data_IF_942286766785
#
_entry.id   IF_942286766785
#
_cell.length_a   1.000
_cell.length_b   1.000
_cell.length_c   1.000
_cell.angle_alpha   90.00
_cell.angle_beta   90.00
_cell.angle_gamma   90.00
#
_symmetry.space_group_name_H-M   'P 1'
#
loop_
_entity.id
_entity.type
_entity.pdbx_description
1 polymer ?
#
# COMPACT_ATOMS: atom_id res chain seq x y z
N UNK A 1 -2.91 12.69 11.97
CA UNK A 1 -2.36 12.94 10.50
C UNK A 1 -1.29 11.92 10.49
N UNK A 2 -0.49 12.16 11.00
CA UNK A 2 1.00 10.68 10.41
C UNK A 2 0.13 9.53 9.83
N UNK A 3 -0.65 8.75 10.64
CA UNK A 3 -1.35 7.91 11.21
C UNK A 3 -2.79 7.90 9.69
N UNK A 4 -2.73 8.83 9.42
CA UNK A 4 -3.91 8.81 8.13
C UNK A 4 -3.03 8.83 6.97
N UNK A 5 -1.46 9.04 6.95
CA UNK A 5 -0.50 9.15 5.75
C UNK A 5 -0.32 7.67 5.63
N UNK A 6 -0.17 7.16 7.00
CA UNK A 6 0.28 5.67 7.48
C UNK A 6 -0.37 4.28 6.54
N UNK A 7 -1.66 4.98 6.97
CA UNK A 7 -2.93 3.47 6.71
C UNK A 7 -3.42 4.25 5.28
N UNK A 8 -3.19 4.94 4.58
CA UNK A 8 -4.22 5.36 3.53
C UNK A 8 -2.95 5.93 2.38
N UNK A 9 -1.71 6.20 2.78
CA UNK A 9 -0.77 6.65 2.06
C UNK A 9 -1.12 7.80 0.77
N UNK A 10 -2.38 8.00 0.90
CA UNK A 10 -2.80 9.84 0.37
C UNK A 10 -3.87 10.07 0.92
N UNK A 11 -3.84 11.20 1.63
CA UNK A 11 -5.34 11.41 2.63
C UNK A 11 -5.70 12.12 1.63
N UNK A 12 -6.77 12.33 1.84
CA UNK A 12 -7.99 12.96 1.12
C UNK A 12 -9.09 13.74 1.78
N UNK A 13 -9.91 14.46 1.37
CA UNK A 13 -10.73 15.41 2.06
C UNK A 13 -12.25 13.80 2.41
N UNK A 14 -12.10 12.80 1.43
CA UNK A 14 -13.30 11.45 1.49
C UNK A 14 -12.05 10.33 2.66
N UNK A 15 -11.04 10.56 2.83
CA UNK A 15 -10.51 9.53 3.74
C UNK A 15 -10.46 10.30 5.12
N UNK A 16 -10.71 11.18 5.26
CA UNK A 16 -10.81 11.96 6.50
C UNK A 16 -11.99 11.71 6.55
N UNK A 17 -12.83 11.99 6.34
CA UNK A 17 -14.17 12.00 6.27
C UNK A 17 -14.99 10.31 7.27
N UNK A 18 -14.61 9.45 6.20
CA UNK A 18 -14.09 7.78 5.77
C UNK A 18 -13.98 7.33 7.24
N UNK A 19 -12.71 7.80 8.22
CA UNK A 19 -12.19 7.91 9.59
C UNK A 19 -12.76 8.66 10.54
N UNK A 20 -13.97 9.66 10.34
CA UNK A 20 -14.76 10.21 11.46
C UNK A 20 -13.88 11.20 12.31
N UNK A 21 -12.80 11.32 11.73
CA UNK A 21 -12.17 12.40 12.30
C UNK A 21 -12.67 13.89 13.15
N UNK A 22 -12.36 14.19 14.42
CA UNK A 22 -13.31 15.17 14.80
C UNK A 22 -12.77 16.64 14.62
N UNK A 23 -13.46 17.30 14.21
CA UNK A 23 -13.00 19.03 13.69
C UNK A 23 -13.11 17.95 11.99
N UNK A 24 -13.25 17.32 11.12
CA UNK A 24 -12.86 16.87 9.73
C UNK A 24 -11.50 17.06 8.60
N UNK A 25 -11.62 17.45 7.51
CA UNK A 25 -10.76 17.52 6.90
C UNK A 25 -10.03 19.27 7.37
N UNK A 26 -11.06 19.83 7.69
CA UNK A 26 -10.17 21.42 8.22
C UNK A 26 -9.25 21.54 9.34
N UNK A 27 -9.59 20.60 10.46
CA UNK A 27 -8.67 20.31 11.20
C UNK A 27 -6.87 19.49 10.65
N UNK A 28 -7.29 18.46 10.10
CA UNK A 28 -6.44 17.52 9.33
C UNK A 28 -5.39 18.28 8.55
N UNK A 29 -5.93 19.47 7.88
CA UNK A 29 -5.61 20.11 6.92
C UNK A 29 -4.75 20.84 7.16
N UNK A 30 -4.86 21.74 8.30
CA UNK A 30 -3.60 22.67 9.03
C UNK A 30 -2.46 21.40 9.36
N UNK A 31 -2.58 20.74 9.98
CA UNK A 31 -1.15 19.84 10.21
C UNK A 31 -0.64 18.89 9.02
N UNK A 32 -1.49 18.58 8.00
CA UNK A 32 -0.63 18.73 6.38
C UNK A 32 0.00 19.32 5.15
N UNK A 33 -0.38 20.53 6.30
CA UNK A 33 0.32 21.86 5.36
C UNK A 33 1.34 21.96 6.38
N UNK A 34 1.50 21.68 7.35
CA UNK A 34 3.16 21.97 8.14
C UNK A 34 3.75 20.78 8.19
N UNK A 35 3.45 19.63 7.75
CA UNK A 35 4.01 18.28 7.43
C UNK A 35 4.28 18.43 5.95
N UNK A 36 3.92 19.66 4.87
CA UNK A 36 5.01 19.99 3.73
C UNK A 36 5.82 20.42 3.70
N UNK A 37 5.87 21.45 4.76
CA UNK A 37 6.69 22.92 5.24
C UNK A 37 7.84 21.89 5.67
N UNK A 38 8.11 20.83 5.89
CA UNK A 38 8.78 20.18 6.78
C UNK A 38 9.33 18.98 6.36
N UNK A 39 8.53 18.68 4.57
CA UNK A 39 8.92 18.18 3.81
C UNK A 39 8.13 16.59 4.16
N UNK A 40 7.72 16.10 5.35
CA UNK A 40 6.93 15.20 5.71
C UNK A 40 6.18 14.63 4.76
N UNK A 41 5.64 15.04 4.09
CA UNK A 41 4.06 15.35 3.15
C UNK A 41 4.32 15.90 1.92
N UNK A 42 3.98 15.54 0.91
CA UNK A 42 3.77 16.10 -0.65
C UNK A 42 2.38 16.27 -0.42
N UNK A 43 1.92 17.79 -0.97
CA UNK A 43 0.75 18.20 -1.73
C UNK A 43 0.59 17.85 -3.34
N UNK A 44 -0.31 17.64 -3.62
CA UNK A 44 -0.52 17.39 -5.36
C UNK A 44 -1.37 17.22 -5.94
N UNK A 45 -1.54 16.89 -7.08
CA UNK A 45 -2.69 15.83 -7.80
C UNK A 45 -2.23 14.81 -7.96
N UNK A 46 -2.37 13.43 -7.15
CA UNK A 46 -1.23 12.53 -7.07
C UNK A 46 -2.45 11.64 -7.94
N UNK A 47 -3.84 11.21 -7.78
CA UNK A 47 -4.37 10.28 -8.10
C UNK A 47 -5.46 10.60 -8.81
N UNK A 48 -5.75 10.66 -9.84
CA UNK A 48 -7.11 11.06 -10.43
C UNK A 48 -8.26 10.38 -9.82
N UNK A 49 -9.57 11.41 -10.15
CA UNK A 49 -10.43 11.24 -8.93
C UNK A 49 -10.97 11.38 -7.83
N UNK A 50 -9.92 11.66 -6.80
CA UNK A 50 -9.36 11.61 -5.71
C UNK A 50 -9.82 13.09 -5.09
N UNK A 51 -9.97 13.79 -6.11
CA UNK A 51 -10.46 15.31 -5.97
C UNK A 51 -9.02 16.47 -5.46
N UNK A 52 -9.30 17.75 -5.83
CA UNK A 52 -8.21 18.74 -5.47
C UNK A 52 -7.48 18.77 -4.76
N UNK A 53 -7.55 18.31 -3.46
CA UNK A 53 -6.40 18.61 -2.07
C UNK A 53 -6.14 17.03 -1.60
N UNK A 54 -5.04 16.80 -1.77
CA UNK A 54 -4.22 15.92 -1.81
C UNK A 54 -2.85 15.67 -1.28
N UNK A 55 -2.58 15.10 0.08
CA UNK A 55 -1.48 14.92 0.81
C UNK A 55 -0.85 13.56 0.75
N UNK A 56 0.48 13.07 0.24
CA UNK A 56 0.58 11.95 0.23
C UNK A 56 2.16 11.72 1.07
N UNK A 57 2.54 10.60 1.66
CA UNK A 57 3.82 10.47 1.85
C UNK A 57 4.76 10.24 0.90
N UNK A 58 6.03 10.41 1.08
CA UNK A 58 7.22 10.51 0.40
C UNK A 58 6.62 9.31 -0.52
N UNK A 59 7.27 8.30 0.07
CA UNK A 59 7.32 7.04 -0.20
C UNK A 59 5.83 6.41 -0.98
N UNK A 60 4.64 7.45 -0.94
CA UNK A 60 3.59 6.93 -1.57
C UNK A 60 3.46 7.41 -3.32
N UNK A 61 3.85 8.53 -3.06
CA UNK A 61 3.50 9.18 -4.65
C UNK A 61 5.02 8.25 -5.87
N UNK A 62 6.28 8.10 -4.94
CA UNK A 62 7.16 7.12 -5.87
C UNK A 62 6.36 5.88 -5.98
N UNK A 63 5.87 5.15 -5.33
CA UNK A 63 5.44 3.45 -5.82
C UNK A 63 3.96 3.93 -6.64
N UNK A 64 2.77 5.02 -6.33
CA UNK A 64 2.05 5.32 -7.37
C UNK A 64 2.95 5.73 -8.66
N UNK A 65 4.24 6.50 -9.18
CA UNK A 65 4.65 6.85 -10.57
C UNK A 65 5.37 5.51 -11.01
N UNK A 66 5.59 4.29 -10.40
CA UNK A 66 6.39 2.97 -10.31
C UNK A 66 4.63 2.22 -10.78
N UNK A 67 3.68 2.36 -10.60
CA UNK A 67 2.56 1.35 -11.00
C UNK A 67 1.95 2.04 -12.01
N UNK A 68 2.18 3.14 -12.23
CA UNK A 68 1.76 4.21 -13.37
C UNK A 68 2.59 3.76 -14.73
N UNK A 69 4.03 3.61 -14.81
CA UNK A 69 5.09 3.02 -15.49
C UNK A 69 5.01 2.05 -15.58
N UNK A 70 4.68 0.75 -14.96
CA UNK A 70 4.46 -0.18 -14.97
C UNK A 70 3.03 -0.42 -16.02
N UNK A 71 1.76 -0.30 -15.81
CA UNK A 71 0.71 -0.33 -16.74
C UNK A 71 0.80 0.23 -18.17
N UNK A 72 1.68 1.17 -17.65
CA UNK A 72 2.07 2.26 -19.74
C UNK A 72 2.85 0.78 -20.37
N UNK A 73 4.07 0.17 -19.76
CA UNK A 73 4.56 -1.10 -20.22
C UNK A 73 4.10 -2.48 -20.29
N UNK A 74 2.83 -2.43 -20.13
CA UNK A 74 1.79 -4.08 -20.16
C UNK A 74 2.70 -4.49 -18.84
N UNK A 75 3.46 -4.77 -18.24
CA UNK A 75 4.17 -5.67 -17.26
C UNK A 75 3.25 -5.35 -15.74
N UNK A 76 3.00 -6.47 -15.66
CA UNK A 76 2.35 -6.70 -13.93
C UNK A 76 3.31 -5.95 -13.29
N UNK A 77 2.59 -5.64 -12.52
CA UNK A 77 3.88 -4.49 -10.98
C UNK A 77 4.30 -5.21 -10.33
N UNK A 78 5.60 -4.88 -9.61
CA UNK A 78 6.32 -5.20 -8.87
C UNK A 78 5.88 -5.32 -7.48
N UNK A 79 5.49 -6.71 -7.15
CA UNK A 79 5.49 -6.58 -5.69
C UNK A 79 6.00 -5.90 -4.60
N UNK A 80 5.16 -6.02 -3.56
CA UNK A 80 6.02 -5.15 -2.55
C UNK A 80 7.40 -5.97 -2.22
N UNK A 81 8.23 -5.49 -2.37
CA UNK A 81 9.49 -6.05 -2.43
C UNK A 81 10.05 -5.87 -0.81
N UNK A 82 9.48 -6.97 -0.11
CA UNK A 82 10.62 -6.99 1.44
C UNK A 82 12.27 -6.48 0.85
N UNK A 83 12.65 -6.10 1.53
CA UNK A 83 14.27 -5.93 2.25
C UNK A 83 14.47 -7.06 1.96
N UNK A 84 15.37 -7.93 0.88
CA UNK A 84 16.18 -8.91 1.17
C UNK A 84 17.25 -8.81 2.21
N UNK A 85 17.24 -10.38 2.78
CA UNK A 85 18.52 -10.02 3.86
C UNK A 85 19.74 -10.16 3.80
N UNK A 86 19.97 -9.42 1.98
CA UNK A 86 21.20 -8.90 1.38
C UNK A 86 21.28 -7.45 2.04
N UNK A 87 19.99 -6.94 1.97
CA UNK A 87 19.98 -5.37 2.47
C UNK A 87 20.09 -4.82 4.05
N UNK A 88 20.11 -6.09 4.83
CA UNK A 88 20.63 -5.70 6.19
C UNK A 88 21.70 -6.38 6.36
N UNK A 89 22.54 -5.20 7.19
CA UNK A 89 24.14 -5.38 7.18
C UNK A 89 23.90 -6.54 8.27
N UNK A 90 25.10 -7.15 8.54
CA UNK A 90 24.92 -8.91 9.18
C UNK A 90 25.03 -8.39 10.70
N UNK A 91 24.31 -8.85 11.58
CA UNK A 91 23.88 -8.91 13.02
C UNK A 91 25.86 -9.21 13.67
N UNK A 92 26.56 -8.38 12.95
CA UNK A 92 27.66 -8.88 14.39
C UNK A 92 28.58 -6.94 13.85
N UNK A 93 28.05 -6.83 15.08
CA UNK A 93 28.63 -5.10 15.49
C UNK A 93 27.71 -4.78 16.62
N UNK A 94 27.23 -5.64 17.62
CA UNK A 94 27.05 -5.38 18.97
C UNK A 94 27.69 -5.35 20.03
N UNK A 95 28.23 -4.62 21.13
CA UNK A 95 29.91 -4.82 21.65
C UNK A 95 28.73 -5.59 23.02
N UNK A 96 28.82 -6.27 23.16
CA UNK A 96 28.91 -7.78 24.41
C UNK A 96 28.50 -7.03 25.97
N UNK A 97 27.33 -7.31 25.58
CA UNK A 97 26.36 -7.01 27.20
C UNK A 97 26.89 -8.52 28.08
N UNK A 98 27.03 -8.01 28.92
CA UNK A 98 26.97 -9.05 29.73
C UNK A 98 26.33 -10.34 30.22
N UNK A 99 26.69 -11.52 30.08
CA UNK A 99 25.74 -12.75 30.07
C UNK A 99 24.54 -12.53 31.38
N UNK A 100 22.93 -12.18 30.89
CA UNK A 100 21.93 -12.41 31.71
C UNK A 100 21.82 -13.93 32.45
N UNK A 101 22.84 -14.38 33.15
CA UNK A 101 22.65 -15.91 34.09
C UNK A 101 20.92 -15.74 34.31
N UNK A 102 20.40 -16.35 34.39
CA UNK A 102 18.93 -16.59 34.94
C UNK A 102 18.48 -17.85 36.23
N UNK A 103 19.84 -17.96 36.60
CA UNK A 103 20.24 -18.88 37.79
C UNK A 103 21.32 -18.51 38.83
N UNK A 104 20.97 -17.17 39.48
CA UNK A 104 21.64 -16.73 40.50
C UNK A 104 21.00 -16.25 41.62
N UNK A 105 21.47 -16.70 42.69
CA UNK A 105 20.49 -16.62 43.88
C UNK A 105 20.34 -15.27 44.99
N UNK A 106 19.43 -15.60 45.44
CA UNK A 106 19.20 -14.55 46.50
C UNK A 106 20.14 -14.35 47.69
N UNK A 107 20.75 -13.63 47.80
CA UNK A 107 21.51 -13.62 48.75
C UNK A 107 21.65 -11.97 49.18
N UNK A 108 21.46 -11.49 50.66
CA UNK A 108 21.10 -9.87 50.81
C UNK A 108 22.84 -9.62 50.83
N UNK A 109 22.83 -8.55 51.20
CA UNK A 109 23.22 -6.92 51.88
C UNK A 109 23.19 -5.63 50.99
N UNK A 110 22.18 -4.79 52.02
CA UNK A 110 22.18 -3.64 51.84
C UNK A 110 23.19 -2.38 51.12
N UNK A 111 23.13 -1.39 50.84
CA UNK A 111 23.06 0.32 50.43
C UNK A 111 22.66 0.89 49.18
N UNK A 112 21.69 1.97 49.58
CA UNK A 112 21.86 3.27 48.90
C UNK A 112 20.53 3.41 47.19
N UNK A 113 19.56 4.26 47.78
CA UNK A 113 18.95 4.75 46.60
C UNK A 113 19.05 6.11 45.52
N UNK A 114 18.86 6.81 44.87
CA UNK A 114 17.33 6.97 45.27
C UNK A 114 16.23 6.43 44.14
N UNK A 115 14.90 6.13 44.15
CA UNK A 115 13.39 7.23 44.27
C UNK A 115 12.72 6.57 43.48
N UNK A 116 11.90 5.85 44.55
CA UNK A 116 10.38 5.33 44.06
C UNK A 116 9.42 6.29 43.35
N UNK A 117 9.18 6.22 42.34
CA UNK A 117 7.64 7.40 41.76
C UNK A 117 6.50 6.84 42.53
N UNK A 118 6.09 7.96 43.47
CA UNK A 118 4.48 8.14 44.36
C UNK A 118 3.77 8.45 43.19
N UNK A 119 2.27 7.67 43.09
CA UNK A 119 1.46 7.70 42.78
C UNK A 119 0.56 8.60 42.36
N UNK A 120 1.60 9.97 42.89
CA UNK A 120 0.35 11.81 42.88
C UNK A 120 0.91 12.50 42.08
N UNK A 121 2.26 12.02 41.07
CA UNK A 121 3.23 12.50 40.32
C UNK A 121 2.24 12.97 38.84
N UNK A 122 0.76 12.97 38.60
CA UNK A 122 0.22 13.41 37.34
C UNK A 122 0.07 14.88 37.35
N UNK A 123 1.13 15.14 35.98
CA UNK A 123 1.88 16.01 35.40
C UNK A 123 -0.17 16.74 34.52
N UNK A 124 -0.76 15.62 34.62
CA UNK A 124 -2.37 16.42 34.08
C UNK A 124 -3.40 16.78 34.99
N UNK A 125 -3.22 16.90 36.16
CA UNK A 125 -3.88 17.93 37.01
C UNK A 125 -3.59 19.30 37.34
N UNK A 126 -3.52 20.11 36.64
CA UNK A 126 -3.58 21.33 36.94
C UNK A 126 -3.59 22.21 35.65
N UNK A 127 -5.08 22.90 35.35
CA UNK A 127 -5.14 23.64 34.02
C UNK A 127 -4.93 24.66 34.52
N UNK A 128 -4.50 25.46 35.31
CA UNK A 128 -4.17 27.50 35.64
C UNK A 128 -2.98 27.31 35.39
N UNK A 129 -1.94 26.22 35.67
CA UNK A 129 -0.47 27.02 35.40
C UNK A 129 -0.27 27.26 34.32
N UNK A 130 -1.10 27.76 32.94
CA UNK A 130 -0.81 28.22 31.51
C UNK A 130 -1.11 29.69 31.74
N UNK A 131 -0.28 30.27 32.05
CA UNK A 131 0.17 31.77 32.17
C UNK A 131 -0.45 32.59 30.55
N UNK A 132 -0.96 32.84 30.09
CA UNK A 132 -1.46 34.03 28.98
C UNK A 132 -1.71 33.69 27.56
N UNK A 133 -2.98 33.64 27.19
CA UNK A 133 -3.18 34.17 25.60
C UNK A 133 -2.87 35.01 25.32
N UNK A 134 -2.03 34.59 24.22
CA UNK A 134 -1.86 35.94 23.29
C UNK A 134 -2.81 36.22 22.90
N UNK A 135 -2.84 37.91 23.00
CA UNK A 135 -4.03 38.54 22.44
C UNK A 135 -3.69 39.29 20.99
N UNK A 136 -4.83 39.78 20.52
CA UNK A 136 -4.72 40.17 18.86
C UNK A 136 -3.80 40.47 18.51
N UNK A 137 -3.41 40.91 18.73
CA UNK A 137 -1.71 41.93 18.57
C UNK A 137 -0.61 41.38 18.08
N UNK A 138 -0.47 40.04 17.89
CA UNK A 138 1.12 39.50 17.67
C UNK A 138 0.98 39.16 16.47
N UNK A 139 0.01 39.65 15.45
CA UNK A 139 -0.19 39.08 14.09
C UNK A 139 1.09 39.79 12.77
N UNK A 140 2.53 39.24 12.99
CA UNK A 140 3.22 39.64 11.54
C UNK A 140 2.41 39.10 10.06
N UNK A 141 2.37 40.22 9.57
CA UNK A 141 1.88 40.05 7.87
C UNK A 141 2.69 39.56 7.03
N UNK A 142 2.54 38.49 6.13
CA UNK A 142 3.21 38.26 5.03
C UNK A 142 3.90 39.32 4.31
N UNK A 143 3.27 40.62 4.25
CA UNK A 143 3.66 41.50 3.61
C UNK A 143 4.92 42.55 3.68
N UNK A 144 5.22 42.71 5.36
CA UNK A 144 6.32 43.53 6.36
C UNK A 144 8.04 42.49 5.92
N UNK A 145 7.98 41.99 4.54
CA UNK A 145 9.31 41.24 4.13
C UNK A 145 9.46 41.86 2.67
N UNK A 146 10.29 43.20 2.36
CA UNK A 146 10.27 43.54 1.15
C UNK A 146 12.17 44.56 1.94
N UNK A 147 13.06 43.69 1.07
CA UNK A 147 14.45 44.29 0.69
C UNK A 147 15.15 45.01 1.31
N UNK A 148 17.07 44.89 1.06
CA UNK A 148 17.37 45.26 -0.55
C UNK A 148 18.70 44.54 -0.68
N UNK A 149 18.86 43.56 -1.82
CA UNK A 149 20.18 44.20 -3.28
C UNK A 149 21.56 44.05 -2.72
N UNK A 150 21.93 43.17 -3.55
CA UNK A 150 23.12 42.45 -4.02
C UNK A 150 23.62 41.63 -5.53
N UNK A 151 24.29 41.98 -6.19
CA UNK A 151 25.04 42.48 -6.74
C UNK A 151 26.55 41.69 -7.27
N UNK A 152 25.81 41.13 -8.91
CA UNK A 152 27.07 40.46 -10.16
C UNK A 152 28.79 41.20 -9.92
N UNK A 153 29.53 40.83 -9.96
CA UNK A 153 29.81 40.10 -11.70
C UNK A 153 30.50 39.25 -12.13
N UNK A 154 30.40 39.12 -13.25
CA UNK A 154 31.37 38.33 -14.59
C UNK A 154 32.52 37.59 -14.57
N UNK A 155 32.93 36.71 -15.50
CA UNK A 155 33.93 36.74 -16.31
C UNK A 155 34.76 35.85 -16.35
N UNK A 156 34.82 35.00 -17.91
CA UNK A 156 35.65 34.78 -18.70
C UNK A 156 35.97 32.77 -18.64
N UNK A 157 36.36 31.95 -19.57
CA UNK A 157 36.92 31.87 -20.87
C UNK A 157 37.61 31.02 -21.42
N UNK A 158 36.94 30.32 -22.18
CA UNK A 158 38.03 29.53 -23.56
C UNK A 158 38.83 28.80 -23.13
N UNK A 159 38.78 27.55 -23.94
CA UNK A 159 40.14 26.40 -25.09
C UNK A 159 40.98 25.81 -24.67
N UNK A 160 40.79 24.30 -25.23
CA UNK A 160 42.07 23.86 -25.31
C UNK A 160 42.38 22.63 -24.60
N UNK A 161 43.06 21.98 -24.20
CA UNK A 161 43.71 20.90 -26.13
C UNK A 161 44.31 19.24 -25.73
N UNK A 162 44.50 18.16 -26.31
CA UNK A 162 45.40 17.07 -26.82
C UNK A 162 45.78 16.30 -25.53
N UNK A 163 45.63 14.59 -25.57
CA UNK A 163 46.37 13.93 -26.44
C UNK A 163 46.13 12.72 -26.03
N UNK A 164 45.99 11.62 -26.77
CA UNK A 164 46.59 10.16 -26.35
C UNK A 164 47.69 9.55 -26.32
N UNK A 165 48.04 8.33 -26.41
CA UNK A 165 47.45 7.60 -27.64
C UNK A 165 47.56 5.80 -27.27
N UNK A 166 47.11 5.41 -27.95
CA UNK A 166 46.72 3.75 -28.43
C UNK A 166 47.67 2.52 -28.23
N UNK A 167 47.74 1.63 -28.03
CA UNK A 167 48.16 0.52 -28.28
C UNK A 167 47.53 -0.89 -27.79
N UNK A 168 47.23 -1.66 -28.57
CA UNK A 168 47.27 -2.66 -29.56
C UNK A 168 47.89 -4.11 -28.83
N UNK A 169 46.91 -5.02 -28.54
CA UNK A 169 46.92 -6.45 -28.25
C UNK A 169 45.81 -6.97 -28.89
N UNK A 170 46.14 -8.22 -30.43
CA UNK A 170 46.78 -8.88 -30.20
C UNK A 170 46.36 -10.14 -30.53
N UNK A 171 45.12 -10.56 -31.21
CA UNK A 171 44.49 -11.87 -31.02
C UNK A 171 44.78 -13.13 -31.73
N UNK A 172 45.66 -13.89 -31.21
CA UNK A 172 46.19 -14.88 -31.59
C UNK A 172 45.62 -16.14 -30.70
N UNK A 173 45.67 -17.41 -31.11
CA UNK A 173 44.63 -18.60 -30.64
C UNK A 173 45.50 -19.47 -29.91
N UNK A 174 44.93 -20.09 -28.83
CA UNK A 174 45.24 -20.82 -28.07
C UNK A 174 46.14 -19.91 -26.47
N UNK A 175 45.69 -19.44 -25.61
CA UNK A 175 46.14 -19.11 -24.59
C UNK A 175 45.43 -19.30 -22.97
N UNK A 176 45.61 -20.97 -22.66
CA UNK A 176 45.38 -21.24 -21.41
C UNK A 176 45.90 -20.59 -20.60
N UNK A 177 45.39 -19.64 -19.87
CA UNK A 177 45.46 -18.80 -18.58
C UNK A 177 45.09 -19.65 -17.37
N UNK A 178 45.88 -19.34 -16.32
CA UNK A 178 46.24 -20.31 -14.88
C UNK A 178 44.78 -19.89 -14.24
N UNK A 179 43.56 -19.70 -14.52
CA UNK A 179 42.28 -19.44 -14.20
C UNK A 179 41.32 -20.34 -14.84
N UNK A 180 41.78 -21.11 -14.31
CA UNK A 180 40.46 -22.65 -14.42
C UNK A 180 38.79 -21.94 -14.58
N UNK A 181 38.32 -22.54 -15.84
CA UNK A 181 37.05 -22.21 -15.89
C UNK A 181 36.32 -23.43 -15.06
N UNK A 182 35.82 -23.04 -13.62
CA UNK A 182 35.20 -23.20 -13.10
C UNK A 182 33.40 -23.08 -13.51
N UNK A 183 32.79 -23.71 -14.83
CA UNK A 183 31.66 -24.16 -14.78
C UNK A 183 30.88 -24.83 -13.37
N UNK A 184 30.75 -23.58 -12.90
CA UNK A 184 29.19 -24.00 -11.47
C UNK A 184 28.08 -24.20 -12.33
N UNK A 185 28.31 -25.01 -13.39
CA UNK A 185 26.19 -26.42 -12.99
C UNK A 185 26.25 -26.29 -11.71
N UNK A 186 25.48 -25.25 -11.13
CA UNK A 186 24.73 -25.50 -9.76
C UNK A 186 23.21 -25.32 -10.08
N UNK A 187 23.23 -26.88 -9.97
CA UNK A 187 21.50 -27.48 -9.44
C UNK A 187 21.37 -26.68 -8.32
N UNK A 188 20.12 -25.76 -8.25
CA UNK A 188 19.28 -25.63 -7.19
C UNK A 188 17.68 -26.00 -7.82
N UNK A 189 17.31 -26.93 -6.46
CA UNK A 189 15.88 -27.15 -7.06
C UNK A 189 15.06 -25.62 -7.27
N UNK A 190 14.44 -25.61 -7.59
CA UNK A 190 12.76 -25.22 -7.39
C UNK A 190 12.19 -23.69 -7.27
N UNK A 191 12.38 -22.69 -8.22
CA UNK A 191 11.24 -22.18 -8.60
C UNK A 191 11.03 -20.69 -6.86
N UNK A 192 11.62 -19.90 -7.00
CA UNK A 192 10.96 -18.57 -6.79
C UNK A 192 10.25 -17.94 -7.57
N UNK A 193 9.10 -18.32 -6.79
CA UNK A 193 7.88 -17.36 -7.76
C UNK A 193 8.10 -15.95 -8.69
N UNK A 194 8.23 -16.74 -10.07
CA UNK A 194 7.96 -15.12 -10.89
C UNK A 194 6.76 -15.16 -10.66
N UNK A 195 6.61 -13.18 -10.11
CA UNK A 195 5.10 -12.85 -10.15
C UNK A 195 4.09 -13.50 -11.33
N UNK A 196 3.32 -13.85 -11.21
CA UNK A 196 2.37 -14.72 -12.03
C UNK A 196 2.23 -12.94 -12.86
N UNK A 197 2.47 -13.46 -14.12
CA UNK A 197 2.18 -12.73 -15.27
C UNK A 197 0.64 -11.96 -15.38
N UNK A 198 0.05 -12.25 -14.46
CA UNK A 198 -1.56 -12.25 -14.61
C UNK A 198 -1.99 -10.85 -14.14
N UNK A 199 -3.35 -10.45 -13.96
CA UNK A 199 -3.96 -9.12 -13.07
C UNK A 199 -3.62 -8.86 -11.89
N UNK A 200 -3.14 -8.10 -11.13
CA UNK A 200 -3.22 -8.00 -9.59
C UNK A 200 -4.36 -8.35 -8.75
N UNK A 201 -4.80 -9.40 -8.38
CA UNK A 201 -6.26 -9.15 -7.81
C UNK A 201 -5.80 -8.78 -6.42
N UNK A 202 -6.06 -8.22 -5.18
CA UNK A 202 -6.42 -7.61 -3.77
C UNK A 202 -8.07 -8.10 -3.10
N UNK A 203 -8.17 -8.92 -2.12
CA UNK A 203 -8.98 -8.90 -1.39
C UNK A 203 -9.10 -8.09 -0.52
N UNK A 204 -10.03 -6.87 -0.22
CA UNK A 204 -10.27 -6.61 1.31
C UNK A 204 -12.20 -6.42 1.84
N UNK A 205 -12.17 -6.20 3.29
CA UNK A 205 -13.33 -5.94 3.63
C UNK A 205 -13.67 -4.69 2.61
N UNK A 206 -15.04 -4.21 2.90
CA UNK A 206 -15.51 -3.25 2.14
C UNK A 206 -15.75 -2.01 2.86
N UNK A 207 -15.08 -2.30 3.95
CA UNK A 207 -15.26 -1.44 5.24
C UNK A 207 -13.57 -0.67 5.16
N UNK A 208 -12.71 -1.26 4.52
CA UNK A 208 -11.20 -1.90 5.21
C UNK A 208 -10.89 0.06 4.74
N UNK A 209 -9.77 0.52 5.53
CA UNK A 209 -9.43 1.71 5.35
C UNK A 209 -8.24 2.05 4.44
N UNK A 210 -8.00 0.67 3.62
CA UNK A 210 -7.30 0.53 2.23
C UNK A 210 -8.29 0.66 1.25
N UNK A 211 -9.40 0.60 1.57
CA UNK A 211 -10.45 0.86 0.25
C UNK A 211 -11.06 2.34 0.10
N UNK A 212 -10.93 2.51 -1.22
CA UNK A 212 -10.89 4.24 -1.55
C UNK A 212 -12.63 4.38 -2.00
N UNK A 213 -13.12 2.96 -2.56
CA UNK A 213 -14.42 2.92 -2.99
C UNK A 213 -15.33 3.09 -1.62
N UNK A 214 -16.56 4.47 -2.21
CA UNK A 214 -17.47 4.91 -1.06
C UNK A 214 -16.78 5.60 0.24
N UNK A 215 -15.54 5.85 -0.26
CA UNK A 215 -14.92 6.99 0.79
C UNK A 215 -14.31 8.18 0.17
N UNK A 216 -13.28 8.32 -0.51
CA UNK A 216 -12.92 8.74 -1.69
C UNK A 216 -13.45 8.45 -3.30
N UNK A 217 -13.30 7.36 -3.78
CA UNK A 217 -14.16 7.49 -4.94
C UNK A 217 -15.59 6.90 -4.78
N UNK A 218 -16.56 7.32 -5.93
CA UNK A 218 -17.90 6.85 -5.81
C UNK A 218 -17.58 5.25 -6.21
N UNK A 219 -18.60 4.30 -5.83
CA UNK A 219 -18.67 3.01 -6.43
C UNK A 219 -19.01 2.76 -7.70
N UNK A 220 -18.90 1.99 -8.49
CA UNK A 220 -19.63 1.96 -9.83
C UNK A 220 -20.71 1.10 -10.05
N UNK A 221 -21.59 2.10 -11.10
CA UNK A 221 -22.93 1.64 -10.88
C UNK A 221 -23.16 -0.34 -10.92
N UNK A 222 -24.24 -0.43 -10.26
CA UNK A 222 -24.13 -2.06 -9.75
C UNK A 222 -24.61 -2.81 -11.30
N UNK A 223 -24.08 -3.65 -11.86
CA UNK A 223 -24.22 -4.71 -12.89
C UNK A 223 -25.92 -4.92 -13.22
N UNK A 224 -27.04 -4.93 -14.29
CA UNK A 224 -27.69 -4.86 -14.57
C UNK A 224 -28.40 -6.29 -14.47
N UNK A 225 -29.59 -6.01 -13.53
CA UNK A 225 -30.44 -7.00 -12.47
C UNK A 225 -30.03 -7.24 -11.26
N UNK A 226 -29.05 -6.50 -10.69
CA UNK A 226 -28.69 -6.33 -9.21
C UNK A 226 -29.58 -5.79 -8.44
N UNK A 227 -29.67 -6.68 -7.30
CA UNK A 227 -30.71 -6.77 -6.44
C UNK A 227 -30.40 -5.87 -5.43
N UNK A 228 -28.70 -5.43 -4.82
CA UNK A 228 -28.04 -4.51 -3.90
C UNK A 228 -27.01 -3.77 -4.47
N UNK A 229 -26.20 -2.63 -3.89
CA UNK A 229 -25.72 -1.83 -4.18
C UNK A 229 -24.73 -1.70 -3.59
N UNK A 230 -23.16 -1.86 -3.59
CA UNK A 230 -22.05 -1.82 -3.41
C UNK A 230 -21.82 -0.71 -2.22
N UNK A 231 -21.52 -1.15 -1.06
CA UNK A 231 -20.63 -0.11 -0.64
C UNK A 231 -20.08 -0.32 1.25
N UNK A 232 -19.59 0.27 1.85
CA UNK A 232 -18.65 0.23 3.07
C UNK A 232 -19.62 -0.57 4.33
N UNK A 233 -19.40 -1.71 4.33
CA UNK A 233 -20.65 -2.68 5.34
C UNK A 233 -19.58 -3.81 6.12
N UNK A 234 -19.74 -3.83 7.22
CA UNK A 234 -18.97 -4.63 7.76
C UNK A 234 -20.04 -6.04 7.48
N UNK A 235 -18.46 -7.00 7.08
CA UNK A 235 -18.73 -8.21 6.98
C UNK A 235 -18.70 -8.08 4.97
N UNK A 236 -19.34 -7.19 4.00
CA UNK A 236 -18.62 -7.32 3.01
C UNK A 236 -17.34 -7.32 2.14
N UNK A 237 -17.26 -7.87 1.25
CA UNK A 237 -16.13 -8.15 0.97
C UNK A 237 -16.02 -7.01 -0.40
N UNK A 238 -14.71 -6.56 -0.95
CA UNK A 238 -14.07 -6.11 -2.37
C UNK A 238 -13.10 -6.59 -3.38
N UNK A 239 -13.21 -7.35 -4.20
CA UNK A 239 -11.78 -7.41 -4.95
C UNK A 239 -11.64 -6.57 -5.67
N UNK A 240 -10.54 -6.15 -5.79
CA UNK A 240 -9.81 -5.09 -6.34
C UNK A 240 -8.78 -5.85 -7.39
N UNK A 241 -9.19 -5.66 -9.14
CA UNK A 241 -8.17 -6.08 -9.77
C UNK A 241 -7.28 -4.98 -10.78
N UNK A 242 -6.13 -4.80 -10.57
CA UNK A 242 -5.52 -3.69 -10.98
C UNK A 242 -6.19 -1.94 -10.51
N UNK A 243 -6.59 -2.44 -8.98
CA UNK A 243 -7.04 -0.53 -7.90
C UNK A 243 -8.74 -0.95 -8.06
N UNK A 244 -9.09 -2.03 -9.32
CA UNK A 244 -10.22 -1.31 -9.84
C UNK A 244 -11.58 -2.31 -9.49
N UNK A 245 -12.72 -2.04 -9.03
CA UNK A 245 -14.01 -3.06 -8.19
C UNK A 245 -14.40 -3.94 -9.69
N UNK A 246 -13.73 -5.50 -9.18
CA UNK A 246 -13.94 -6.47 -10.35
C UNK A 246 -14.98 -7.44 -9.66
N UNK A 247 -15.61 -7.03 -8.73
CA UNK A 247 -15.95 -8.59 -7.56
C UNK A 247 -16.50 -7.55 -6.49
N UNK A 248 -17.56 -7.85 -6.17
CA UNK A 248 -18.02 -7.61 -4.61
C UNK A 248 -18.84 -8.39 -4.00
N UNK A 249 -19.11 -8.65 -2.50
CA UNK A 249 -19.64 -9.81 -2.13
C UNK A 249 -20.27 -9.24 -0.87
N UNK A 250 -21.29 -9.55 -0.71
CA UNK A 250 -22.68 -8.84 0.27
C UNK A 250 -21.98 -9.39 1.77
N UNK A 251 -22.65 -9.12 2.67
CA UNK A 251 -22.63 -9.82 3.86
C UNK A 251 -22.92 -11.10 3.41
N UNK A 252 -22.46 -11.99 4.60
CA UNK A 252 -23.04 -13.77 4.54
C UNK A 252 -22.53 -14.25 3.40
N UNK A 253 -22.32 -13.33 1.91
CA UNK A 253 -21.42 -14.22 0.98
C UNK A 253 -22.61 -15.04 0.03
N UNK A 254 -24.29 -14.80 0.20
CA UNK A 254 -24.81 -15.01 -0.92
C UNK A 254 -25.21 -14.44 -2.22
N UNK A 255 -24.84 -13.33 -1.99
CA UNK A 255 -24.77 -12.35 -3.05
C UNK A 255 -23.56 -12.00 -4.08
N UNK A 256 -23.23 -11.97 -4.96
CA UNK A 256 -21.95 -11.70 -6.03
C UNK A 256 -22.79 -10.75 -6.85
N UNK A 257 -21.75 -9.27 -6.69
CA UNK A 257 -21.72 -8.39 -8.14
C UNK A 257 -20.38 -8.61 -9.06
N UNK A 258 -20.46 -8.85 -9.92
CA UNK A 258 -19.43 -8.54 -10.52
C UNK A 258 -19.22 -7.63 -12.12
N UNK A 259 -18.63 -6.92 -12.13
CA UNK A 259 -18.13 -5.69 -13.01
C UNK A 259 -17.43 -6.16 -14.30
N UNK A 260 -17.65 -6.93 -15.07
CA UNK A 260 -17.00 -7.35 -16.69
C UNK A 260 -16.42 -5.96 -17.14
N UNK A 261 -15.07 -6.41 -17.60
CA UNK A 261 -13.97 -4.73 -18.82
C UNK A 261 -14.93 -4.57 -19.44
N UNK A 262 -15.54 -5.26 -20.29
CA UNK A 262 -16.66 -5.12 -21.59
C UNK A 262 -18.19 -5.47 -20.98
N UNK A 263 -18.59 -4.70 -20.83
CA UNK A 263 -19.96 -5.11 -20.22
C UNK A 263 -21.22 -5.17 -21.32
N UNK A 264 -20.78 -4.58 -22.35
CA UNK A 264 -21.86 -4.95 -23.76
C UNK A 264 -20.84 -5.65 -24.53
N UNK A 265 -19.43 -6.19 -24.45
CA UNK A 265 -18.99 -7.00 -25.06
C UNK A 265 -20.38 -8.72 -25.22
N UNK A 266 -19.94 -9.41 -26.97
CA UNK A 266 -20.64 -10.63 -27.35
C UNK A 266 -20.16 -11.67 -26.41
N UNK A 267 -18.46 -11.25 -26.69
CA UNK A 267 -17.57 -12.48 -25.59
C UNK A 267 -18.42 -13.25 -24.53
N UNK A 268 -18.01 -14.47 -23.83
CA UNK A 268 -19.05 -14.93 -23.13
C UNK A 268 -18.17 -13.92 -21.30
N UNK A 269 -18.50 -13.86 -20.78
CA UNK A 269 -17.67 -13.58 -19.30
C UNK A 269 -16.74 -13.94 -18.51
N UNK A 270 -16.83 -15.83 -19.41
CA UNK A 270 -15.64 -16.54 -19.04
C UNK A 270 -13.80 -15.89 -19.46
N UNK A 271 -14.85 -14.90 -20.46
CA UNK A 271 -13.09 -14.71 -21.08
C UNK A 271 -12.64 -13.53 -20.69
N UNK A 272 -12.99 -12.78 -19.23
CA UNK A 272 -12.43 -12.11 -18.83
C UNK A 272 -11.65 -12.04 -18.10
N UNK A 273 -9.99 -12.41 -18.06
CA UNK A 273 -8.93 -12.37 -17.28
C UNK A 273 -9.25 -11.38 -15.68
N UNK A 274 -10.01 -10.67 -15.53
CA UNK A 274 -10.05 -9.32 -14.66
C UNK A 274 -11.30 -10.24 -13.52
N UNK A 275 -12.05 -10.57 -14.12
CA UNK A 275 -12.82 -11.95 -13.35
C UNK A 275 -12.74 -13.17 -13.07
N UNK A 276 -11.33 -13.76 -13.99
CA UNK A 276 -10.83 -14.34 -13.30
C UNK A 276 -10.07 -14.75 -11.91
N UNK A 277 -9.22 -13.57 -12.10
CA UNK A 277 -8.26 -13.16 -11.10
C UNK A 277 -8.80 -12.75 -9.64
N UNK A 278 -10.21 -12.29 -9.99
CA UNK A 278 -11.15 -11.56 -9.00
C UNK A 278 -11.80 -12.71 -8.15
N UNK A 279 -12.03 -13.90 -8.91
CA UNK A 279 -12.37 -15.01 -8.46
C UNK A 279 -11.75 -15.97 -7.79
N UNK A 280 -10.25 -16.34 -8.37
CA UNK A 280 -9.05 -16.69 -8.16
C UNK A 280 -9.25 -16.21 -6.69
N UNK A 281 -8.69 -14.40 -6.80
CA UNK A 281 -8.53 -14.14 -4.85
C UNK A 281 -9.32 -14.46 -3.77
N UNK A 282 -10.64 -14.29 -4.22
CA UNK A 282 -11.55 -14.59 -3.65
C UNK A 282 -11.66 -16.15 -2.97
N UNK A 283 -11.41 -17.02 -3.67
CA UNK A 283 -11.67 -18.36 -3.61
C UNK A 283 -9.80 -18.89 -2.66
N UNK A 284 -8.82 -17.90 -3.24
CA UNK A 284 -7.89 -17.98 -2.59
C UNK A 284 -7.97 -17.53 -1.08
N UNK A 285 -8.77 -16.54 -0.52
CA UNK A 285 -9.06 -16.21 0.40
C UNK A 285 -10.03 -16.77 1.59
N UNK A 286 -11.08 -17.64 0.74
CA UNK A 286 -12.04 -18.40 1.17
C UNK A 286 -11.17 -19.64 1.82
N UNK A 287 -10.38 -20.36 1.23
CA UNK A 287 -9.47 -21.62 1.40
C UNK A 287 -8.87 -20.89 2.53
N UNK A 288 -7.80 -20.01 2.93
CA UNK A 288 -6.85 -19.52 3.66
C UNK A 288 -7.58 -19.14 4.83
N UNK A 289 -8.94 -19.21 4.93
CA UNK A 289 -9.56 -19.50 6.07
C UNK A 289 -10.22 -18.45 6.81
N UNK A 290 -9.78 -17.47 6.41
CA UNK A 290 -10.17 -15.82 6.58
C UNK A 290 -11.98 -15.77 5.77
N UNK A 291 -12.78 -16.23 5.38
CA UNK A 291 -14.17 -16.38 5.25
C UNK A 291 -14.98 -17.33 5.49
N UNK A 292 -14.13 -18.81 6.02
CA UNK A 292 -14.75 -19.83 6.17
C UNK A 292 -15.89 -20.33 5.13
N UNK A 293 -16.73 -20.86 5.20
CA UNK A 293 -17.38 -22.03 3.99
C UNK A 293 -18.57 -20.48 3.49
N UNK A 294 -18.44 -19.98 2.42
CA UNK A 294 -19.10 -19.28 1.66
C UNK A 294 -20.34 -20.11 0.89
N UNK A 295 -21.42 -19.69 0.62
CA UNK A 295 -21.91 -20.32 -0.43
C UNK A 295 -23.10 -18.98 -1.20
N UNK A 296 -22.28 -19.02 -2.83
CA UNK A 296 -23.08 -18.15 -3.09
C UNK A 296 -24.34 -18.72 -3.69
N UNK A 297 -25.51 -17.89 -3.44
CA UNK A 297 -27.06 -18.25 -4.09
C UNK A 297 -27.07 -17.47 -5.23
N UNK A 298 -26.71 -16.22 -5.60
CA UNK A 298 -26.74 -15.43 -6.85
C UNK A 298 -25.18 -14.87 -7.17
N UNK A 299 -25.46 -13.95 -8.53
CA UNK A 299 -24.51 -13.15 -8.90
C UNK A 299 -25.13 -12.57 -9.96
N UNK A 300 -25.27 -11.20 -9.83
CA UNK A 300 -25.63 -10.15 -10.57
C UNK A 300 -27.29 -10.10 -10.13
N UNK A 301 -28.36 -10.66 -9.15
CA UNK A 301 -29.28 -11.12 -9.27
C UNK A 301 -30.05 -11.92 -9.90
N UNK A 302 -28.80 -12.94 -10.87
CA UNK A 302 -29.32 -14.48 -11.73
C UNK A 302 -29.21 -15.18 -10.44
N UNK A 303 -29.37 -16.49 -10.24
CA UNK A 303 -29.08 -18.16 -9.65
C UNK A 303 -27.96 -18.22 -10.13
N UNK A 304 -26.93 -18.13 -9.03
CA UNK A 304 -25.47 -18.96 -9.48
C UNK A 304 -25.08 -20.25 -10.10
N UNK A 305 -26.23 -21.16 -10.16
CA UNK A 305 -26.11 -22.26 -10.31
C UNK A 305 -26.41 -22.30 -12.41
N UNK A 306 -27.09 -21.13 -12.64
CA UNK A 306 -27.37 -21.04 -14.27
C UNK A 306 -26.88 -19.54 -14.74
N UNK A 307 -26.46 -18.57 -13.75
CA UNK A 307 -25.45 -17.16 -14.34
C UNK A 307 -24.34 -17.73 -15.11
N UNK A 308 -24.49 -17.16 -16.28
CA UNK A 308 -22.84 -17.01 -16.97
C UNK A 308 -21.73 -16.86 -16.36
N UNK A 309 -21.86 -16.08 -15.09
CA UNK A 309 -20.49 -16.51 -14.41
C UNK A 309 -20.40 -17.67 -12.98
N UNK A 310 -21.42 -18.60 -13.44
CA UNK A 310 -21.29 -19.25 -12.52
C UNK A 310 -20.14 -20.76 -13.26
N UNK A 311 -19.73 -21.01 -14.61
CA UNK A 311 -18.36 -21.44 -14.72
C UNK A 311 -16.93 -20.85 -14.31
N UNK A 312 -16.88 -19.81 -14.35
CA UNK A 312 -15.75 -19.13 -14.04
C UNK A 312 -15.52 -18.99 -12.30
N UNK A 313 -16.62 -19.31 -11.37
CA UNK A 313 -16.73 -19.35 -9.67
C UNK A 313 -16.39 -21.05 -9.67
N UNK A 314 -16.64 -21.87 -10.89
CA UNK A 314 -16.42 -23.21 -10.26
C UNK A 314 -15.16 -23.83 -10.65
N UNK A 315 -14.24 -22.84 -11.67
CA UNK A 315 -13.09 -23.19 -12.14
C UNK A 315 -11.81 -22.00 -11.12
N UNK A 316 -12.47 -21.41 -10.38
CA UNK A 316 -11.76 -21.03 -8.96
C UNK A 316 -11.99 -21.75 -7.48
N UNK A 317 -12.31 -23.11 -7.53
CA UNK A 317 -13.27 -24.24 -7.22
C UNK A 317 -13.72 -23.72 -6.15
N UNK A 318 -15.33 -23.26 -6.53
CA UNK A 318 -16.33 -23.19 -6.06
C UNK A 318 -17.09 -24.69 -6.63
N UNK A 319 -17.70 -25.07 -5.67
CA UNK A 319 -18.86 -26.51 -6.30
C UNK A 319 -20.02 -26.46 -6.01
N UNK A 320 -20.58 -26.79 -6.85
CA UNK A 320 -22.09 -26.78 -7.29
C UNK A 320 -23.18 -27.53 -5.72
N UNK A 321 -23.76 -26.97 -5.51
CA UNK A 321 -24.70 -27.43 -4.26
C UNK A 321 -26.20 -26.93 -4.86
N UNK A 322 -27.30 -27.60 -4.21
CA UNK A 322 -28.55 -27.33 -4.64
C UNK A 322 -28.68 -25.81 -3.95
N UNK A 323 -28.18 -25.53 -2.73
CA UNK A 323 -28.75 -23.95 -2.53
C UNK A 323 -27.65 -22.95 -3.33
N UNK A 324 -26.64 -23.20 -4.33
CA UNK A 324 -26.00 -22.83 -5.01
C UNK A 324 -24.26 -22.89 -5.03
N UNK A 325 -23.34 -22.16 -5.28
CA UNK A 325 -22.09 -22.47 -5.80
C UNK A 325 -21.41 -22.24 -4.30
N UNK A 326 -20.66 -23.24 -3.55
CA UNK A 326 -20.15 -23.11 -2.26
C UNK A 326 -18.58 -23.69 -2.31
N UNK A 327 -18.08 -22.38 -1.75
CA UNK A 327 -16.01 -22.86 -1.85
C UNK A 327 -15.88 -22.65 0.16
N UNK A 328 -15.16 -23.83 0.56
CA UNK A 328 -14.65 -23.90 2.41
C UNK A 328 -13.49 -23.67 2.01
N UNK A 329 -12.78 -23.33 3.60
CA UNK A 329 -11.60 -23.37 4.21
C UNK A 329 -11.12 -24.45 4.19
#
# INVERSE_FOLDING_TARGET
ARTLLDRHGVVTRGAVAAEGVEGGFSAVYRILAAFEESGQARRGYVVEGLGAAQFAMEGAVDRLRAVANARERGDGSPGPTAPTPADVPPFADFPDFPDFDPSGDRGSDGRGGPGALTPDDDVFADPDRLGRSPSRGDYISPRDYAEPGAGGPRGGGAQGGSGGPRGQYGTGPNGTGPYGNVSYDTGFPGRRDRPATGPRAVVLAAADPANAYGAALTWPEPPAGATHKPGRKAGSLVVLVEGEPALYMERGGKTLLLWPSEPDAEAPPTDDARLHAAAEALAGAARAGSLGTVTVERVNGEAALTSPFGPLLEEAGFIATPRGLRIRA
#
